data_IF_346794910173
#
_entry.id   IF_346794910173
#
_cell.length_a   1.000
_cell.length_b   1.000
_cell.length_c   1.000
_cell.angle_alpha   90.00
_cell.angle_beta   90.00
_cell.angle_gamma   90.00
#
_symmetry.space_group_name_H-M   'P 1'
#
loop_
_entity.id
_entity.type
_entity.pdbx_description
1 polymer ?
#
# COMPACT_ATOMS: atom_id res chain seq x y z
N UNK A 1 -6.10 -37.98 -18.52
CA UNK A 1 -6.87 -37.11 -18.62
C UNK A 1 -7.02 -35.88 -17.93
N UNK A 2 -5.82 -35.22 -18.10
CA UNK A 2 -5.30 -34.30 -17.33
C UNK A 2 -6.54 -32.53 -17.80
N UNK A 3 -7.22 -32.83 -17.50
CA UNK A 3 -8.05 -31.34 -17.51
C UNK A 3 -6.87 -29.93 -17.13
N UNK A 4 -6.84 -29.25 -18.48
CA UNK A 4 -5.84 -28.21 -17.32
C UNK A 4 -6.53 -27.06 -18.12
N UNK A 5 -7.70 -26.22 -17.14
CA UNK A 5 -7.94 -25.28 -17.24
C UNK A 5 -7.15 -23.87 -17.62
N UNK A 6 -7.36 -24.07 -18.76
CA UNK A 6 -6.79 -22.70 -19.24
C UNK A 6 -7.58 -21.78 -19.33
N UNK A 7 -7.16 -21.06 -18.01
CA UNK A 7 -8.08 -20.14 -17.49
C UNK A 7 -7.31 -18.45 -18.51
N UNK A 8 -8.82 -18.43 -19.32
CA UNK A 8 -8.50 -16.91 -20.37
C UNK A 8 -8.42 -15.73 -20.05
N UNK A 9 -7.15 -15.91 -19.37
CA UNK A 9 -6.71 -14.80 -18.80
C UNK A 9 -6.32 -13.74 -20.10
N UNK A 10 -6.79 -12.56 -20.43
CA UNK A 10 -6.49 -11.68 -21.32
C UNK A 10 -5.19 -10.86 -20.90
N UNK A 11 -4.11 -11.17 -22.06
CA UNK A 11 -2.86 -10.97 -22.33
C UNK A 11 -2.64 -9.36 -22.21
N UNK A 12 -2.37 -8.61 -21.04
CA UNK A 12 -2.49 -7.51 -20.93
C UNK A 12 -0.72 -6.88 -21.10
N UNK A 13 -0.28 -5.82 -21.68
CA UNK A 13 0.92 -5.37 -21.56
C UNK A 13 0.34 -3.84 -21.01
N UNK A 14 1.54 -3.93 -20.21
CA UNK A 14 1.53 -2.60 -19.19
C UNK A 14 2.38 -1.43 -19.98
N UNK A 15 1.39 -0.46 -20.40
CA UNK A 15 1.26 0.62 -20.87
C UNK A 15 1.91 2.40 -20.65
N UNK A 16 1.90 1.95 -18.96
CA UNK A 16 2.45 3.15 -18.02
C UNK A 16 2.34 2.47 -16.16
N UNK A 17 3.08 3.58 -15.64
CA UNK A 17 2.77 3.55 -14.28
C UNK A 17 2.76 4.82 -13.98
N UNK A 18 1.71 4.74 -12.82
CA UNK A 18 1.41 5.85 -12.18
C UNK A 18 1.96 5.59 -10.50
N UNK A 19 2.53 6.93 -9.77
CA UNK A 19 2.78 7.37 -8.90
C UNK A 19 1.41 7.76 -8.08
N UNK A 20 1.22 7.35 -6.86
CA UNK A 20 0.07 8.22 -6.11
C UNK A 20 0.19 7.66 -4.43
N UNK A 21 -0.13 7.91 -3.60
CA UNK A 21 -0.58 8.22 -1.82
C UNK A 21 -1.37 7.29 -2.13
N UNK A 22 -1.47 6.13 -0.97
CA UNK A 22 -2.76 5.20 -0.90
C UNK A 22 -3.46 5.94 0.12
N UNK A 23 -4.95 6.09 0.14
CA UNK A 23 -5.75 6.40 0.61
C UNK A 23 -6.13 5.26 1.88
N UNK A 24 -6.59 5.47 3.23
CA UNK A 24 -7.27 4.48 4.38
C UNK A 24 -8.08 3.72 3.50
N UNK A 25 -9.19 4.29 2.57
CA UNK A 25 -10.25 3.13 1.79
C UNK A 25 -9.27 2.15 0.61
N UNK A 26 -8.36 3.28 0.10
CA UNK A 26 -7.68 2.13 -0.82
C UNK A 26 -7.26 1.12 -0.06
N UNK A 27 -6.19 1.03 1.01
CA UNK A 27 -5.51 0.31 1.67
C UNK A 27 -6.87 -0.96 2.05
N UNK A 28 -7.82 -0.26 2.76
CA UNK A 28 -8.79 -1.34 2.80
C UNK A 28 -9.58 -2.40 2.51
N UNK A 29 -9.83 -1.80 0.93
CA UNK A 29 -10.07 -2.47 -0.08
C UNK A 29 -9.07 -3.18 -1.07
N UNK A 30 -7.96 -3.05 -0.83
CA UNK A 30 -7.13 -3.77 -1.76
C UNK A 30 -6.24 -5.07 -0.25
N UNK A 31 -6.87 -4.87 0.87
CA UNK A 31 -7.01 -6.47 1.89
C UNK A 31 -7.84 -7.73 1.54
N UNK A 32 -7.33 -8.35 1.57
CA UNK A 32 -8.43 -10.05 1.18
C UNK A 32 -8.92 -9.56 2.21
N UNK A 33 -8.85 -9.31 3.45
CA UNK A 33 -10.01 -9.46 4.99
C UNK A 33 -10.75 -7.78 5.27
N UNK A 34 -11.66 -7.53 5.09
CA UNK A 34 -12.31 -6.83 5.69
C UNK A 34 -11.58 -5.71 7.33
N UNK A 35 -11.05 -6.96 7.81
CA UNK A 35 -10.89 -6.94 9.52
C UNK A 35 -9.06 -6.25 9.52
N UNK A 36 -8.95 -5.34 10.40
CA UNK A 36 -7.61 -5.01 10.56
C UNK A 36 -6.88 -6.22 11.37
N UNK A 37 -5.52 -6.32 11.45
CA UNK A 37 -4.66 -7.11 12.27
C UNK A 37 -4.47 -5.85 13.20
N UNK A 38 -5.17 -6.73 14.64
CA UNK A 38 -4.71 -6.10 15.57
C UNK A 38 -3.73 -6.73 16.53
N UNK A 39 -3.53 -8.24 16.06
CA UNK A 39 -2.44 -8.82 16.99
C UNK A 39 -1.32 -9.78 16.44
N UNK A 40 -0.10 -9.60 16.83
CA UNK A 40 0.83 -9.93 15.89
C UNK A 40 0.26 -12.02 15.36
N UNK A 41 -0.06 -12.40 16.58
CA UNK A 41 -0.97 -13.56 16.08
C UNK A 41 -1.71 -13.69 14.92
N UNK A 42 -2.23 -12.92 14.04
CA UNK A 42 -3.06 -12.98 13.41
C UNK A 42 -1.95 -13.03 11.95
N UNK A 43 -0.70 -12.67 12.17
CA UNK A 43 0.24 -12.23 10.86
C UNK A 43 0.47 -13.73 10.43
N UNK A 44 0.70 -14.66 10.93
CA UNK A 44 0.38 -16.15 10.48
C UNK A 44 -0.63 -16.62 10.06
N UNK A 45 -1.51 -15.99 9.55
CA UNK A 45 -2.99 -16.09 9.12
C UNK A 45 -2.96 -16.79 7.59
N UNK A 46 -3.42 -17.90 7.63
CA UNK A 46 -3.66 -18.15 6.14
C UNK A 46 -4.07 -17.44 4.73
N UNK A 47 -5.07 -16.23 5.12
CA UNK A 47 -5.15 -15.34 4.41
C UNK A 47 -4.50 -14.34 3.75
N UNK A 48 -3.20 -14.11 4.34
CA UNK A 48 -1.69 -13.07 4.06
C UNK A 48 -0.77 -13.42 2.98
N UNK A 49 -0.98 -15.45 3.01
CA UNK A 49 -0.11 -16.04 2.19
C UNK A 49 0.93 -16.90 2.43
N UNK A 50 2.01 -17.36 1.86
CA UNK A 50 2.72 -18.27 2.49
C UNK A 50 3.96 -17.65 2.68
N UNK A 51 4.63 -18.40 4.00
CA UNK A 51 5.07 -19.88 4.25
C UNK A 51 3.62 -19.80 5.06
N UNK A 52 3.13 -21.20 5.84
CA UNK A 52 2.21 -21.49 6.26
C UNK A 52 3.46 -22.60 7.03
N UNK A 53 2.83 -23.15 8.47
CA UNK A 53 3.52 -24.29 9.01
C UNK A 53 2.83 -25.30 8.05
N UNK A 54 1.37 -25.48 7.83
CA UNK A 54 0.56 -26.54 7.55
C UNK A 54 -0.28 -26.12 6.53
N UNK A 55 -1.37 -26.42 5.43
CA UNK A 55 -2.29 -26.34 4.41
C UNK A 55 -1.99 -25.35 3.55
N UNK A 56 -2.91 -24.35 3.27
CA UNK A 56 -2.61 -23.93 1.64
C UNK A 56 -2.92 -22.21 1.83
N UNK A 57 -2.74 -21.30 1.54
CA UNK A 57 -3.27 -19.93 1.06
C UNK A 57 -4.87 -20.02 0.88
N UNK A 58 -5.30 -19.47 1.93
CA UNK A 58 -7.01 -19.35 1.99
C UNK A 58 -7.76 -18.08 0.85
N UNK A 59 -6.58 -17.45 0.00
CA UNK A 59 -6.74 -16.09 -0.58
C UNK A 59 -6.62 -16.75 -1.86
N UNK A 60 -5.56 -17.48 -2.04
CA UNK A 60 -5.48 -17.76 -4.04
C UNK A 60 -5.06 -19.49 -3.93
N UNK A 61 -5.50 -20.02 -2.98
CA UNK A 61 -5.42 -21.41 -3.06
C UNK A 61 -4.44 -22.31 -2.81
N UNK A 62 -3.01 -21.72 -3.52
CA UNK A 62 -1.94 -22.75 -3.98
C UNK A 62 -1.39 -23.02 -1.96
N UNK A 63 -0.60 -24.26 -2.03
CA UNK A 63 0.09 -24.69 -1.28
C UNK A 63 1.68 -24.03 -1.48
N UNK A 64 1.98 -23.92 -2.64
CA UNK A 64 3.17 -23.84 -3.06
C UNK A 64 3.54 -22.72 -2.75
N UNK A 65 4.88 -22.48 -2.59
CA UNK A 65 5.74 -21.40 -1.71
C UNK A 65 6.68 -21.20 -2.99
N UNK A 66 5.88 -19.67 -3.62
CA UNK A 66 6.52 -18.97 -4.91
C UNK A 66 5.59 -18.90 -6.46
N UNK A 67 4.24 -20.13 -5.88
CA UNK A 67 2.60 -19.46 -6.81
C UNK A 67 1.83 -18.67 -5.95
N UNK A 68 2.45 -17.97 -4.34
CA UNK A 68 1.66 -16.74 -4.05
C UNK A 68 2.18 -16.15 -3.81
N UNK A 69 1.85 -14.68 -4.65
CA UNK A 69 2.49 -13.17 -4.55
C UNK A 69 2.68 -12.57 -3.22
N UNK A 70 1.73 -13.23 -2.26
CA UNK A 70 1.31 -12.26 -0.54
C UNK A 70 0.11 -11.51 -1.25
N UNK A 71 -0.76 -11.41 0.54
CA UNK A 71 -2.17 -10.82 0.13
C UNK A 71 -1.57 -9.75 1.31
N UNK A 72 -2.20 -8.43 0.86
CA UNK A 72 -2.63 -7.25 1.11
C UNK A 72 -3.23 -7.83 2.71
N UNK A 73 -2.93 -7.19 3.87
CA UNK A 73 -3.63 -7.13 4.78
C UNK A 73 -3.20 -5.28 5.61
N UNK A 74 -4.35 -4.87 6.32
CA UNK A 74 -3.76 -3.39 7.07
C UNK A 74 -3.89 -3.68 8.45
N UNK A 75 -3.30 -2.90 9.14
CA UNK A 75 -3.34 -2.34 10.21
C UNK A 75 -3.53 -0.81 10.62
N UNK A 76 -4.49 -1.01 11.66
CA UNK A 76 -5.14 0.68 12.05
C UNK A 76 -4.42 0.90 13.34
N UNK A 77 -3.91 2.27 12.74
CA UNK A 77 -3.19 3.25 13.45
C UNK A 77 -3.94 3.77 15.12
N UNK A 78 -3.35 3.72 15.97
CA UNK A 78 -4.83 4.30 16.98
C UNK A 78 -5.00 6.19 16.98
N UNK A 79 -3.59 6.41 16.52
CA UNK A 79 -3.51 7.96 16.15
C UNK A 79 -3.31 8.16 14.28
N UNK A 80 -3.14 8.98 13.96
CA UNK A 80 -2.73 9.27 12.43
C UNK A 80 -1.04 9.69 12.98
N UNK A 81 -0.02 9.53 12.04
CA UNK A 81 1.60 9.30 12.18
C UNK A 81 1.54 10.08 10.87
N UNK A 82 3.12 11.02 11.14
CA UNK A 82 3.60 11.26 9.72
C UNK A 82 4.64 10.00 9.31
N UNK A 83 4.04 10.00 7.71
CA UNK A 83 5.20 9.49 7.31
C UNK A 83 6.71 9.66 7.40
N UNK A 84 7.72 8.99 7.59
CA UNK A 84 9.07 9.69 7.60
C UNK A 84 9.87 10.49 6.96
N UNK A 85 9.30 9.50 5.59
CA UNK A 85 10.17 10.45 4.14
C UNK A 85 9.30 11.51 3.66
N UNK A 86 8.10 12.10 4.26
CA UNK A 86 7.36 12.98 3.81
C UNK A 86 7.68 14.22 5.11
N UNK A 87 7.99 14.12 5.77
CA UNK A 87 8.24 15.19 7.16
C UNK A 87 8.81 16.55 6.68
N UNK A 88 10.20 16.00 5.73
CA UNK A 88 10.56 17.33 5.21
C UNK A 88 9.80 18.18 4.20
N UNK A 89 8.97 17.38 3.47
CA UNK A 89 7.95 18.45 2.21
C UNK A 89 6.70 18.89 2.81
N UNK A 90 6.38 17.82 4.15
CA UNK A 90 5.33 18.66 4.73
C UNK A 90 5.69 19.85 5.20
N UNK A 91 6.65 20.13 5.98
CA UNK A 91 7.66 20.73 6.50
C UNK A 91 7.67 21.87 5.21
N UNK A 92 8.28 21.94 4.14
CA UNK A 92 7.93 22.55 3.02
C UNK A 92 6.46 23.54 2.72
N UNK A 93 5.90 22.59 2.51
CA UNK A 93 4.31 22.81 2.20
C UNK A 93 3.83 24.08 3.63
N UNK A 94 3.61 23.32 5.12
CA UNK A 94 3.64 24.03 6.01
C UNK A 94 4.20 25.43 5.77
N UNK A 95 5.34 26.07 5.68
CA UNK A 95 6.20 27.16 5.33
C UNK A 95 5.30 28.29 4.35
N UNK A 96 4.87 27.72 3.36
CA UNK A 96 4.20 28.21 2.48
C UNK A 96 2.50 28.90 2.81
N UNK A 97 2.25 28.17 4.01
CA UNK A 97 0.99 28.32 4.31
C UNK A 97 0.80 28.75 5.66
N UNK A 98 0.05 30.19 5.65
CA UNK A 98 -0.44 31.02 6.94
C UNK A 98 -1.14 29.99 7.78
N UNK A 99 -0.70 29.66 8.92
CA UNK A 99 -1.21 28.20 9.66
C UNK A 99 -2.54 29.33 10.30
N UNK A 100 -2.53 30.55 10.37
CA UNK A 100 -3.66 30.79 11.27
C UNK A 100 -5.13 31.36 10.44
N UNK A 101 -4.74 31.55 8.84
CA UNK A 101 -5.83 31.38 8.37
C UNK A 101 -5.88 30.58 7.16
N UNK A 102 -5.33 29.63 6.60
CA UNK A 102 -5.14 28.39 6.02
C UNK A 102 -4.86 28.81 4.54
N UNK A 103 -4.10 30.25 3.58
CA UNK A 103 -4.23 31.17 2.93
C UNK A 103 -2.97 30.63 2.53
N UNK A 104 -2.00 30.43 1.10
CA UNK A 104 -1.03 30.64 0.76
C UNK A 104 -0.67 32.40 1.29
N UNK A 105 1.00 32.06 1.54
CA UNK A 105 2.15 32.98 1.76
C UNK A 105 2.07 33.65 -0.11
N UNK A 106 1.90 34.71 0.52
CA UNK A 106 1.92 35.67 -1.33
C UNK A 106 3.61 35.72 -1.38
N UNK A 107 4.72 35.08 -1.22
CA UNK A 107 6.29 34.60 -1.30
C UNK A 107 6.53 34.53 -2.48
N UNK A 108 7.43 35.50 -3.17
CA UNK A 108 8.22 35.16 -4.64
C UNK A 108 9.24 34.06 -3.72
N UNK A 109 8.64 32.52 -3.76
CA UNK A 109 9.73 31.70 -3.47
C UNK A 109 10.54 31.17 -5.04
N UNK A 110 11.81 31.43 -5.03
CA UNK A 110 12.75 30.75 -6.01
C UNK A 110 12.82 29.71 -6.06
N UNK A 111 12.14 28.85 -6.30
CA UNK A 111 12.13 26.85 -6.31
C UNK A 111 13.40 26.64 -6.61
N UNK A 112 14.26 26.79 -6.05
CA UNK A 112 15.70 25.94 -6.94
C UNK A 112 15.21 24.23 -6.37
N UNK A 113 15.04 23.84 -7.16
CA UNK A 113 14.74 22.37 -7.11
C UNK A 113 16.31 21.70 -7.39
N UNK A 114 16.59 21.31 -6.41
CA UNK A 114 18.49 21.02 -6.60
C UNK A 114 17.32 18.95 -6.35
N UNK A 115 17.64 18.52 -7.60
CA UNK A 115 17.55 17.24 -7.96
C UNK A 115 19.02 16.65 -7.79
N UNK A 116 19.51 15.99 -6.47
CA UNK A 116 20.40 15.01 -6.09
C UNK A 116 19.86 14.10 -7.21
N UNK A 117 20.84 13.88 -8.04
CA UNK A 117 21.30 12.78 -8.98
C UNK A 117 21.96 11.61 -7.89
#
# INVERSE_FOLDING_TARGET
MEDNPTSSLLEGKVIGIRFSMATRQEISTASISDSQISHASQLGNPFLGLPLEFGRCESCGTSEAGKCEGHFGYIELPVPIYHPSHVTELKRILSLVCLSCLKLKKTKVSLTWSVNT
#
